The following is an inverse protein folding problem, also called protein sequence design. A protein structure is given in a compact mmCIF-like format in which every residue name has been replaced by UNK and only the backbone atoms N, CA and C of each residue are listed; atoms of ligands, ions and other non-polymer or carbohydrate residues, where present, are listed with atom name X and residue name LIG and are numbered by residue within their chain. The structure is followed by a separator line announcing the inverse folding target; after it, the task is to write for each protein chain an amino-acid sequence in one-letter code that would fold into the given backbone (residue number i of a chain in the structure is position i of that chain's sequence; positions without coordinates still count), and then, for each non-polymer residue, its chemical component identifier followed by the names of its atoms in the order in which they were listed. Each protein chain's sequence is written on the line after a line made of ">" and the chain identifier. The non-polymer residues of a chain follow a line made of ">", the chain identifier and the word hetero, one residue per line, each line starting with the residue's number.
data_IF_970494722028
#
_entry.id   IF_970494722028
#
_cell.length_a   1.000
_cell.length_b   1.000
_cell.length_c   1.000
_cell.angle_alpha   90.00
_cell.angle_beta   90.00
_cell.angle_gamma   90.00
#
_symmetry.space_group_name_H-M   'P 1'
#
loop_
_entity.id
_entity.type
_entity.pdbx_description
1 polymer ?
#
# COMPACT_ATOMS: atom_id res chain seq x y z
N UNK A 1 -0.75 -13.93 2.82
CA UNK A 1 -0.32 -12.92 2.66
C UNK A 1 0.83 -12.88 3.64
N UNK A 2 1.97 -12.34 2.81
CA UNK A 2 3.69 -12.69 3.09
C UNK A 2 3.75 -11.11 3.44
N UNK A 3 5.10 -10.62 4.17
CA UNK A 3 5.63 -9.34 4.23
C UNK A 3 5.67 -8.78 2.79
N UNK A 4 6.38 -9.59 2.45
CA UNK A 4 6.92 -9.63 0.77
C UNK A 4 5.83 -8.77 -0.11
N UNK A 5 4.51 -9.72 0.10
CA UNK A 5 3.43 -8.81 -1.27
C UNK A 5 2.94 -7.95 -0.67
N UNK A 6 2.76 -7.43 1.14
CA UNK A 6 2.12 -6.64 1.74
C UNK A 6 3.68 -5.07 0.91
N UNK A 7 4.83 -5.43 0.86
CA UNK A 7 5.73 -4.16 1.14
C UNK A 7 5.51 -4.00 -0.76
N UNK A 8 5.14 -5.00 -1.57
CA UNK A 8 5.45 -4.88 -2.91
C UNK A 8 4.13 -3.79 -3.58
N UNK A 9 2.75 -4.15 -2.89
CA UNK A 9 1.86 -3.82 -2.86
C UNK A 9 1.78 -1.92 -2.24
N UNK A 10 2.32 -2.01 -1.07
CA UNK A 10 3.11 -0.49 -0.81
C UNK A 10 3.55 0.27 -2.16
N UNK A 11 4.51 -0.20 -2.63
CA UNK A 11 5.50 -0.05 -3.98
C UNK A 11 4.81 0.97 -4.62
N UNK A 12 4.05 -0.19 -5.51
CA UNK A 12 3.04 -0.28 -6.77
C UNK A 12 1.74 1.38 -6.16
N UNK A 13 2.01 1.21 -4.97
CA UNK A 13 0.67 2.62 -4.52
C UNK A 13 1.73 3.84 -4.37
N UNK A 14 2.76 3.93 -4.01
CA UNK A 14 3.83 5.23 -4.15
C UNK A 14 4.19 5.10 -5.87
N UNK A 15 3.92 4.04 -6.37
CA UNK A 15 4.67 4.55 -8.36
C UNK A 15 3.41 5.08 -8.76
N UNK A 16 2.18 4.76 -8.19
CA UNK A 16 0.81 5.65 -8.82
C UNK A 16 0.59 6.58 -7.95
N UNK A 17 1.34 7.06 -6.82
CA UNK A 17 1.03 8.87 -6.40
C UNK A 17 2.08 9.71 -7.52
N UNK A 18 3.53 8.92 -7.49
CA UNK A 18 4.16 9.97 -8.33
C UNK A 18 3.64 10.14 -9.91
N UNK A 19 3.17 9.16 -10.32
CA UNK A 19 3.24 8.90 -11.69
C UNK A 19 1.90 10.21 -11.85
N UNK A 20 0.23 9.96 -10.91
CA UNK A 20 -0.68 11.15 -10.59
C UNK A 20 0.16 12.42 -10.37
N UNK A 21 0.77 12.73 -9.62
CA UNK A 21 1.62 13.67 -9.46
C UNK A 21 2.07 14.22 -10.44
N UNK A 22 2.74 13.99 -11.57
CA UNK A 22 3.38 13.71 -12.44
C UNK A 22 2.23 14.10 -13.82
N UNK A 23 0.93 13.86 -13.59
CA UNK A 23 -0.27 14.25 -14.50
C UNK A 23 -0.58 12.89 -15.24
N UNK A 24 -0.18 11.81 -14.83
CA UNK A 24 0.14 10.99 -15.97
C UNK A 24 -1.47 10.18 -15.06
N UNK A 25 -1.78 9.16 -15.68
CA UNK A 25 -2.90 8.50 -15.63
C UNK A 25 -2.07 7.12 -15.70
N UNK A 26 -2.87 6.55 -14.54
CA UNK A 26 -2.40 4.98 -13.79
C UNK A 26 -3.39 3.68 -13.38
N UNK A 27 -3.33 3.03 -14.61
CA UNK A 27 -4.36 1.79 -14.48
C UNK A 27 -3.77 1.00 -13.18
N UNK A 28 -4.54 1.21 -12.18
CA UNK A 28 -4.54 -0.21 -11.08
C UNK A 28 -5.60 -0.92 -10.80
N UNK A 29 -4.93 -2.31 -10.87
CA UNK A 29 -6.51 -3.24 -10.52
C UNK A 29 -7.35 -3.05 -11.48
N UNK A 30 -7.31 -2.85 -12.36
CA UNK A 30 -8.30 -2.50 -13.35
C UNK A 30 -8.94 -1.10 -13.69
N UNK A 31 -8.52 -0.32 -12.61
CA UNK A 31 -8.94 0.84 -12.26
C UNK A 31 -8.19 2.23 -12.81
N UNK A 32 -8.71 2.90 -13.46
CA UNK A 32 -7.66 4.27 -13.98
C UNK A 32 -7.75 5.25 -12.73
N UNK A 33 -6.42 5.58 -12.36
CA UNK A 33 -6.12 6.57 -11.35
C UNK A 33 -5.83 7.79 -11.79
N UNK A 34 -6.28 9.02 -11.65
CA UNK A 34 -6.16 10.49 -11.64
C UNK A 34 -5.26 11.22 -10.71
N UNK A 35 -5.34 12.23 -10.60
CA UNK A 35 -5.04 13.39 -9.39
C UNK A 35 -6.36 13.46 -8.66
N UNK A 36 -7.58 13.48 -9.28
CA UNK A 36 -8.73 13.24 -8.31
C UNK A 36 -8.95 11.71 -7.55
N UNK A 37 -8.22 10.67 -8.30
CA UNK A 37 -7.82 9.55 -6.86
C UNK A 37 -6.82 9.62 -5.94
N UNK A 38 -6.02 10.88 -5.83
CA UNK A 38 -5.19 10.63 -5.16
C UNK A 38 -5.27 10.57 -3.66
N UNK A 39 -6.54 10.89 -3.23
CA UNK A 39 -6.93 10.53 -1.72
C UNK A 39 -6.90 9.12 -1.64
N UNK A 40 -7.68 8.92 -2.71
CA UNK A 40 -7.34 7.35 -2.84
C UNK A 40 -6.49 6.26 -2.50
N UNK A 41 -5.74 6.61 -3.53
CA UNK A 41 -3.72 5.66 -3.58
C UNK A 41 -3.34 6.29 -2.07
N UNK A 42 -3.53 7.70 -1.17
CA UNK A 42 -3.30 7.48 -0.29
C UNK A 42 -3.76 6.42 0.94
N UNK A 43 -5.13 6.10 1.00
CA UNK A 43 -5.82 5.93 1.82
C UNK A 43 -5.05 3.95 1.86
N UNK A 44 -4.70 3.52 0.39
CA UNK A 44 -4.59 2.57 0.21
C UNK A 44 -3.36 2.15 0.23
N UNK A 45 -2.40 3.20 -0.01
CA UNK A 45 -1.26 2.69 0.92
C UNK A 45 -0.79 3.19 2.28
N UNK A 46 -1.91 3.61 3.13
CA UNK A 46 -1.59 3.44 4.45
C UNK A 46 -2.01 2.75 4.95
N UNK A 47 -3.64 1.88 4.14
CA UNK A 47 -3.94 0.55 4.77
C UNK A 47 -3.05 -1.10 4.87
N UNK A 48 -2.19 -0.36 3.74
CA UNK A 48 -1.13 -1.91 3.18
C UNK A 48 -0.16 -1.26 4.31
N UNK A 49 0.48 0.18 4.64
CA UNK A 49 1.72 -0.05 5.82
C UNK A 49 1.05 -0.29 7.31
N UNK A 50 -0.01 -0.17 7.29
CA UNK A 50 -1.15 -0.62 8.92
C UNK A 50 -0.87 -2.36 8.50
N UNK A 51 -1.03 -2.75 7.53
CA UNK A 51 -1.17 -4.15 7.48
C UNK A 51 0.46 -4.72 7.90
N UNK A 52 1.47 -4.37 7.46
CA UNK A 52 2.67 -4.95 7.52
C UNK A 52 2.86 -4.33 8.77
N UNK A 53 2.98 -2.93 9.15
CA UNK A 53 3.01 -3.18 10.57
C UNK A 53 2.53 -4.25 11.09
N UNK A 54 1.61 -4.71 11.45
CA UNK A 54 0.69 -5.81 12.25
C UNK A 54 1.45 -7.12 11.97
N UNK A 55 1.73 -7.21 10.69
CA UNK A 55 2.69 -8.33 10.45
C UNK A 55 4.17 -8.32 11.02
N UNK A 56 4.94 -7.24 11.03
CA UNK A 56 6.15 -7.12 11.68
C UNK A 56 6.39 -6.88 12.78
N UNK A 57 4.99 -6.09 13.54
CA UNK A 57 5.27 -6.60 14.63
C UNK A 57 5.45 -7.93 15.54
N UNK A 58 6.52 -7.63 16.59
CA UNK A 58 6.69 -9.15 16.73
C UNK A 58 5.63 -9.78 17.95
N UNK A 59 5.81 -11.21 17.14
CA UNK A 59 4.69 -11.96 17.57
C UNK A 59 5.56 -12.20 18.96
N UNK A 60 5.97 -11.62 20.21
CA UNK A 60 6.44 -11.11 21.00
C UNK A 60 5.52 -11.51 22.41
N UNK A 61 4.08 -12.32 21.87
CA UNK A 61 3.13 -12.30 23.00
C UNK A 61 2.52 -13.97 22.73
N UNK A 62 3.62 -14.91 22.31
CA UNK A 62 3.01 -16.45 22.48
C UNK A 62 4.01 -16.93 23.15
N UNK A 63 4.73 -16.63 24.38
CA UNK A 63 4.88 -17.29 24.97
C UNK A 63 4.17 -18.25 26.12
N UNK A 64 3.92 -19.48 25.48
CA UNK A 64 3.54 -20.70 26.22
C UNK A 64 4.07 -21.57 27.14
N UNK A 65 3.28 -20.87 28.27
CA UNK A 65 3.63 -21.27 29.69
C UNK A 65 3.26 -23.04 29.88
#
# INVERSE_FOLDING_TARGET
>A
MSTEEAREMIQRYREAEMAVLEGKSVTFNGQQLTLESLSQIRAGRQEWERRLAAMVEPQAGKTRI
#
